data_IF_378168828685
#
_entry.id   IF_378168828685
#
_cell.length_a   1.000
_cell.length_b   1.000
_cell.length_c   1.000
_cell.angle_alpha   90.00
_cell.angle_beta   90.00
_cell.angle_gamma   90.00
#
_symmetry.space_group_name_H-M   'P 1'
#
loop_
_entity.id
_entity.type
_entity.pdbx_description
1 polymer ?
#
# COMPACT_ATOMS: atom_id res chain seq x y z
N UNK A 1 -11.58 31.95 8.43
CA UNK A 1 -11.31 30.59 8.95
C UNK A 1 -10.32 29.97 7.93
N UNK A 2 -9.13 29.56 8.68
CA UNK A 2 -8.20 28.49 7.73
C UNK A 2 -8.42 27.17 8.61
N UNK A 3 -8.30 26.60 7.32
CA UNK A 3 -8.14 25.20 6.79
C UNK A 3 -6.05 25.13 6.80
N UNK A 4 -5.94 23.81 8.23
CA UNK A 4 -4.81 23.98 8.08
C UNK A 4 -4.35 22.21 7.32
N UNK A 5 -3.55 21.70 7.73
CA UNK A 5 -2.65 20.51 7.28
C UNK A 5 -2.30 19.98 8.48
N UNK A 6 -2.64 18.75 8.47
CA UNK A 6 -2.35 17.82 9.54
C UNK A 6 -0.58 18.02 9.32
N UNK A 7 0.12 17.30 10.32
CA UNK A 7 1.58 17.45 10.30
C UNK A 7 1.69 16.22 10.27
N UNK A 8 0.69 14.94 10.85
CA UNK A 8 1.76 13.51 10.24
C UNK A 8 0.92 13.05 9.38
N UNK A 9 -0.19 13.40 8.47
CA UNK A 9 -0.97 12.55 7.17
C UNK A 9 -1.05 13.79 6.26
N UNK A 10 -0.88 14.99 6.35
CA UNK A 10 -1.26 16.10 5.23
C UNK A 10 -2.52 16.05 4.74
N UNK A 11 -3.73 15.50 5.76
CA UNK A 11 -5.09 15.96 5.84
C UNK A 11 -5.62 16.93 5.91
N UNK A 12 -6.50 18.07 5.63
CA UNK A 12 -7.01 18.82 5.89
C UNK A 12 -7.81 18.58 7.90
N UNK A 13 -7.34 19.75 8.32
CA UNK A 13 -8.09 19.89 9.66
C UNK A 13 -9.02 21.19 9.69
N UNK A 14 -10.42 21.08 9.61
CA UNK A 14 -10.83 21.74 9.95
C UNK A 14 -11.30 22.26 11.71
N UNK A 15 -11.37 23.87 11.77
CA UNK A 15 -11.78 24.05 13.23
C UNK A 15 -12.88 23.33 13.48
N UNK A 16 -12.30 23.27 15.30
CA UNK A 16 -12.86 22.73 16.35
C UNK A 16 -12.48 20.98 16.20
N UNK A 17 -11.60 20.84 15.28
CA UNK A 17 -11.55 19.49 14.95
C UNK A 17 -9.81 18.97 15.17
N UNK A 18 -9.69 17.94 16.31
CA UNK A 18 -8.51 16.86 15.98
C UNK A 18 -7.91 17.77 17.47
N UNK A 19 -6.51 18.06 17.13
CA UNK A 19 -5.57 18.15 18.44
C UNK A 19 -4.16 19.43 17.56
N UNK A 20 -3.78 20.00 18.76
CA UNK A 20 -2.78 20.72 18.77
C UNK A 20 -2.03 21.02 19.49
N UNK A 21 -0.67 20.24 19.33
CA UNK A 21 0.73 20.50 20.15
C UNK A 21 1.35 21.42 20.35
N UNK A 22 1.65 22.27 21.17
CA UNK A 22 2.75 23.15 21.23
C UNK A 22 3.93 22.65 21.89
N UNK A 23 5.23 22.85 20.73
CA UNK A 23 6.16 22.08 22.02
C UNK A 23 6.86 23.28 22.20
N UNK A 24 8.13 23.47 23.34
CA UNK A 24 8.88 24.56 23.59
C UNK A 24 9.77 25.12 22.92
N UNK A 25 9.67 25.18 21.48
CA UNK A 25 10.31 25.98 20.57
C UNK A 25 9.15 26.67 19.58
N UNK A 26 8.25 27.16 20.66
CA UNK A 26 6.92 27.64 19.77
C UNK A 26 6.30 26.62 18.56
N UNK A 27 7.03 25.88 18.25
CA UNK A 27 6.36 24.89 17.21
C UNK A 27 5.14 24.45 17.28
N UNK A 28 3.74 25.14 16.61
CA UNK A 28 2.60 24.23 16.58
C UNK A 28 2.43 23.13 15.45
N UNK A 29 2.26 22.28 16.52
CA UNK A 29 1.67 21.18 15.58
C UNK A 29 0.27 20.15 15.61
N UNK A 30 -0.27 20.47 14.53
CA UNK A 30 -2.09 19.88 14.52
C UNK A 30 -1.77 18.59 14.23
N UNK A 31 -3.02 18.57 14.49
CA UNK A 31 -3.48 16.73 14.22
C UNK A 31 -4.57 16.79 13.59
N UNK A 32 -5.46 15.50 12.37
CA UNK A 32 -6.67 15.70 12.34
C UNK A 32 -6.85 14.92 12.79
N UNK A 33 -6.48 13.69 14.15
CA UNK A 33 -7.20 13.08 14.95
C UNK A 33 -6.18 12.33 15.49
N UNK A 34 -6.55 11.56 16.65
CA UNK A 34 -6.21 10.60 17.93
C UNK A 34 -5.02 9.94 17.42
N UNK A 35 -5.18 9.13 16.13
CA UNK A 35 -4.25 8.23 15.46
C UNK A 35 -2.74 8.64 15.27
N UNK A 36 -3.25 10.42 14.87
CA UNK A 36 -2.12 10.91 14.32
C UNK A 36 -1.10 11.42 15.21
N UNK A 37 -1.92 12.00 16.40
CA UNK A 37 -1.44 12.51 18.07
C UNK A 37 -0.41 10.68 18.66
N UNK A 38 -1.71 10.17 18.56
CA UNK A 38 -0.34 8.64 19.12
C UNK A 38 0.40 8.57 18.28
N UNK A 39 0.48 8.51 17.19
CA UNK A 39 2.27 8.01 16.04
C UNK A 39 3.06 8.87 16.09
N UNK A 40 2.65 10.38 16.18
CA UNK A 40 3.54 11.64 16.54
C UNK A 40 4.18 11.48 17.28
N UNK A 41 3.69 10.97 19.10
CA UNK A 41 4.18 10.26 20.44
C UNK A 41 4.55 9.34 20.72
N UNK A 42 4.70 8.43 19.76
CA UNK A 42 5.17 7.40 19.39
C UNK A 42 6.73 7.60 18.59
N UNK A 43 6.74 9.10 18.07
CA UNK A 43 8.42 9.23 17.25
C UNK A 43 8.34 8.50 15.83
N UNK A 44 7.35 7.98 15.42
CA UNK A 44 6.80 7.30 13.94
C UNK A 44 7.29 7.89 12.92
N UNK A 45 8.22 7.74 11.80
CA UNK A 45 8.92 9.14 11.38
C UNK A 45 7.24 8.73 9.82
N UNK A 46 6.87 9.99 9.53
CA UNK A 46 5.45 9.65 8.62
C UNK A 46 5.97 9.47 7.09
N UNK A 47 6.71 9.50 6.94
CA UNK A 47 7.81 9.15 5.48
C UNK A 47 7.90 7.76 5.66
N UNK A 48 8.14 6.92 6.50
CA UNK A 48 8.05 5.29 6.56
C UNK A 48 6.62 5.04 6.51
N UNK A 49 5.77 5.72 7.71
CA UNK A 49 4.59 5.27 7.26
C UNK A 49 3.60 5.40 5.96
N UNK A 50 3.01 4.30 5.66
CA UNK A 50 2.83 3.70 3.92
C UNK A 50 1.46 4.61 3.96
N UNK A 51 0.50 4.95 4.61
CA UNK A 51 -0.93 5.48 4.48
C UNK A 51 -0.88 7.27 4.38
N UNK A 52 0.39 7.56 5.08
CA UNK A 52 0.56 8.99 4.74
C UNK A 52 1.11 9.51 2.95
N UNK A 53 0.35 10.78 3.37
CA UNK A 53 1.08 11.76 2.22
C UNK A 53 2.27 11.65 1.87
N UNK A 54 2.77 12.09 3.10
CA UNK A 54 4.53 12.25 2.68
C UNK A 54 4.95 11.15 2.33
N UNK A 55 4.69 10.17 2.99
CA UNK A 55 5.05 8.69 2.40
C UNK A 55 4.87 8.27 0.77
N UNK A 56 3.73 8.81 0.92
CA UNK A 56 3.05 8.29 -1.00
C UNK A 56 3.85 9.16 -2.36
N UNK A 57 4.08 10.61 -1.76
CA UNK A 57 5.10 11.73 -2.22
C UNK A 57 6.44 11.06 -2.14
N UNK A 58 7.08 10.41 -1.23
CA UNK A 58 8.49 10.09 -1.04
C UNK A 58 8.64 9.24 -1.95
N UNK A 59 7.86 8.26 -2.13
CA UNK A 59 8.17 7.21 -3.06
C UNK A 59 6.95 6.74 -4.25
N UNK A 60 6.90 8.46 -4.85
CA UNK A 60 6.66 8.63 -5.97
C UNK A 60 5.30 7.84 -6.54
N UNK A 61 4.36 7.77 -5.12
CA UNK A 61 2.65 7.82 -5.71
C UNK A 61 1.84 8.39 -5.72
N UNK A 62 2.29 10.03 -5.85
CA UNK A 62 1.68 10.91 -6.54
C UNK A 62 2.80 12.03 -7.15
N UNK A 63 1.74 13.02 -8.08
CA UNK A 63 2.67 13.98 -8.68
C UNK A 63 3.13 14.80 -7.58
N UNK A 64 4.89 15.11 -7.75
CA UNK A 64 5.11 15.70 -6.86
C UNK A 64 5.93 16.84 -7.25
N UNK A 65 6.10 17.58 -8.76
CA UNK A 65 6.72 18.28 -9.23
C UNK A 65 5.37 18.54 -10.06
N UNK A 66 4.95 19.61 -9.99
CA UNK A 66 3.73 20.25 -10.94
C UNK A 66 3.41 21.84 -10.87
N UNK A 67 2.83 22.76 -12.15
CA UNK A 67 2.81 23.96 -12.08
C UNK A 67 1.45 24.81 -11.23
N UNK A 68 0.74 23.26 -11.12
CA UNK A 68 -0.65 23.26 -10.18
C UNK A 68 -0.40 23.74 -8.73
N UNK A 69 0.72 23.19 -8.23
CA UNK A 69 1.23 23.29 -6.60
C UNK A 69 1.47 24.81 -6.35
N UNK A 70 1.90 25.49 -7.25
CA UNK A 70 2.60 26.81 -7.10
C UNK A 70 1.86 27.76 -6.71
N UNK A 71 0.11 28.02 -7.14
CA UNK A 71 -0.99 28.74 -6.95
C UNK A 71 -1.35 28.19 -5.31
N UNK A 72 -0.81 26.87 -4.65
CA UNK A 72 -1.03 26.70 -3.40
C UNK A 72 -0.22 27.48 -2.12
N UNK A 73 0.39 28.60 -2.52
CA UNK A 73 1.38 29.23 -1.70
C UNK A 73 0.97 30.14 -0.76
N UNK A 74 1.63 29.86 0.37
CA UNK A 74 1.51 31.01 1.70
C UNK A 74 2.13 32.25 1.63
N UNK A 75 0.91 33.70 1.15
CA UNK A 75 1.53 34.86 1.06
C UNK A 75 1.62 35.62 2.37
N UNK A 76 2.60 35.87 2.33
CA UNK A 76 3.06 36.61 3.68
C UNK A 76 2.35 38.47 3.53
N UNK A 77 2.23 38.87 2.39
CA UNK A 77 2.04 40.40 2.05
C UNK A 77 0.89 40.47 1.09
N UNK A 78 -0.06 40.85 2.26
CA UNK A 78 -1.60 41.20 1.63
C UNK A 78 -1.68 42.36 0.64
N UNK A 79 -2.66 41.87 -0.55
CA UNK A 79 -3.03 43.02 -0.96
C UNK A 79 -4.02 43.71 -0.82
N UNK A 80 -4.43 44.78 -1.51
CA UNK A 80 -5.73 45.98 -1.10
C UNK A 80 -6.78 44.61 -1.78
N UNK A 81 -7.80 44.76 -1.72
CA UNK A 81 -8.83 43.88 -1.64
C UNK A 81 -9.48 44.67 -3.49
N UNK A 82 -9.65 43.92 -4.10
CA UNK A 82 -10.13 44.59 -5.92
C UNK A 82 -11.17 43.10 -5.70
N UNK A 83 -12.51 43.90 -6.22
CA UNK A 83 -13.82 43.05 -6.65
C UNK A 83 -12.94 42.14 -7.85
N UNK A 84 -12.92 42.83 -9.01
CA UNK A 84 -12.38 42.23 -9.77
C UNK A 84 -11.37 41.36 -10.02
N UNK A 85 -10.58 41.30 -9.31
CA UNK A 85 -9.34 40.53 -9.33
C UNK A 85 -9.94 39.34 -8.26
N UNK A 86 -10.85 39.43 -7.30
CA UNK A 86 -11.17 38.24 -6.67
C UNK A 86 -11.98 37.22 -7.12
N UNK A 87 -13.13 37.86 -8.13
CA UNK A 87 -13.78 37.41 -9.06
C UNK A 87 -13.11 36.65 -10.04
N UNK A 88 -11.68 36.84 -10.78
CA UNK A 88 -11.37 36.09 -11.36
C UNK A 88 -10.39 34.99 -10.50
N UNK A 89 -10.32 35.45 -9.57
CA UNK A 89 -9.35 34.58 -9.02
C UNK A 89 -10.18 32.95 -8.76
N UNK A 90 -11.30 33.62 -8.09
CA UNK A 90 -12.47 32.30 -8.20
C UNK A 90 -12.50 31.32 -9.48
N UNK A 91 -13.03 31.71 -10.58
CA UNK A 91 -12.61 31.31 -11.79
C UNK A 91 -11.26 30.45 -11.97
N UNK A 92 -10.47 31.39 -11.61
CA UNK A 92 -9.18 30.43 -12.27
C UNK A 92 -8.70 29.44 -11.49
N UNK A 93 -9.01 29.37 -9.74
CA UNK A 93 -9.06 28.90 -8.54
C UNK A 93 -9.89 27.49 -9.23
N UNK A 94 -11.71 27.13 -9.92
CA UNK A 94 -11.96 25.86 -10.26
C UNK A 94 -11.26 25.32 -11.56
N UNK A 95 -10.63 26.58 -12.25
CA UNK A 95 -9.79 26.05 -13.63
C UNK A 95 -8.84 25.22 -13.30
N UNK A 96 -7.81 25.31 -11.90
CA UNK A 96 -6.43 24.89 -12.03
C UNK A 96 -6.92 23.71 -11.18
N UNK A 97 -8.26 23.70 -10.53
CA UNK A 97 -8.40 22.52 -9.94
C UNK A 97 -9.17 21.24 -10.46
N UNK A 98 -9.75 21.89 -12.12
CA UNK A 98 -10.17 20.74 -13.01
C UNK A 98 -8.30 19.91 -13.75
N UNK A 99 -7.34 20.96 -13.61
CA UNK A 99 -6.12 20.54 -14.64
C UNK A 99 -5.33 19.93 -13.70
N UNK A 100 -5.55 20.06 -12.44
CA UNK A 100 -4.52 19.32 -11.62
C UNK A 100 -5.46 17.70 -11.40
N UNK A 101 -6.71 17.63 -11.24
CA UNK A 101 -7.28 16.28 -11.35
C UNK A 101 -7.14 15.53 -12.70
N UNK A 102 -6.90 16.23 -13.52
CA UNK A 102 -6.85 15.45 -15.09
C UNK A 102 -5.41 15.18 -14.85
N UNK A 103 -4.33 15.93 -14.31
CA UNK A 103 -2.31 15.83 -14.27
C UNK A 103 -2.45 14.36 -13.37
N UNK A 104 -3.39 14.56 -12.19
CA UNK A 104 -3.54 13.51 -11.14
C UNK A 104 -4.21 12.25 -11.74
N UNK A 105 -4.96 12.00 -12.30
CA UNK A 105 -5.54 11.15 -13.00
C UNK A 105 -4.54 10.63 -13.86
N UNK A 106 -3.64 11.31 -14.91
CA UNK A 106 -2.92 11.14 -15.80
C UNK A 106 -1.27 10.04 -15.31
N UNK A 107 -1.23 10.45 -14.66
CA UNK A 107 -0.25 10.47 -13.30
C UNK A 107 -0.70 8.41 -12.88
N UNK A 108 -1.84 8.63 -12.25
CA UNK A 108 -2.23 6.89 -12.08
C UNK A 108 -1.85 6.35 -12.65
N UNK A 109 -2.72 6.56 -13.79
CA UNK A 109 -2.99 5.47 -15.21
C UNK A 109 -1.54 5.49 -15.81
N UNK A 110 -0.76 5.97 -16.08
CA UNK A 110 0.27 5.76 -16.52
C UNK A 110 1.71 5.21 -14.93
N UNK A 111 1.25 5.30 -13.94
CA UNK A 111 1.86 4.50 -12.27
C UNK A 111 0.89 2.67 -12.90
N UNK A 112 -0.12 2.58 -12.78
CA UNK A 112 -0.87 2.00 -13.28
C UNK A 112 -0.73 0.75 -14.47
N UNK A 113 -0.40 1.17 -15.44
CA UNK A 113 -0.27 0.63 -16.89
C UNK A 113 1.41 -0.01 -16.42
N UNK A 114 1.92 0.24 -15.99
CA UNK A 114 3.51 -0.63 -15.67
C UNK A 114 3.35 -1.60 -14.76
N UNK A 115 2.35 -1.36 -13.59
CA UNK A 115 1.87 -2.38 -12.65
C UNK A 115 1.11 -3.53 -13.19
N UNK A 116 0.44 -3.22 -14.13
CA UNK A 116 -0.62 -4.19 -15.18
C UNK A 116 0.52 -4.94 -15.73
N UNK A 117 1.35 -4.42 -16.78
CA UNK A 117 2.39 -5.29 -17.13
C UNK A 117 3.13 -6.66 -16.46
N UNK A 118 3.56 -6.00 -15.53
CA UNK A 118 3.95 -7.20 -14.19
C UNK A 118 3.10 -8.10 -13.70
N UNK A 119 2.06 -7.64 -13.69
CA UNK A 119 1.10 -8.58 -13.05
C UNK A 119 0.66 -9.61 -13.77
N UNK A 120 0.58 -9.16 -15.47
CA UNK A 120 0.33 -10.15 -16.40
C UNK A 120 1.25 -11.05 -16.82
N UNK A 121 2.66 -11.10 -16.69
CA UNK A 121 3.55 -11.88 -17.08
C UNK A 121 3.98 -12.73 -15.56
N UNK A 122 3.72 -11.85 -14.57
CA UNK A 122 3.37 -13.12 -12.83
C UNK A 122 2.47 -13.88 -13.64
N UNK A 123 1.12 -13.85 -13.67
CA UNK A 123 0.17 -14.63 -14.10
C UNK A 123 0.33 -15.68 -15.07
N UNK A 124 1.10 -14.93 -15.89
CA UNK A 124 1.23 -16.00 -17.66
C UNK A 124 2.26 -17.32 -16.43
N UNK A 125 3.55 -16.82 -16.14
CA UNK A 125 4.16 -17.38 -15.39
C UNK A 125 3.78 -18.58 -14.49
N UNK A 126 2.78 -18.29 -13.24
CA UNK A 126 2.16 -18.83 -12.63
C UNK A 126 1.46 -19.92 -13.41
N UNK A 127 0.66 -19.32 -14.70
CA UNK A 127 -0.10 -20.48 -15.00
C UNK A 127 0.95 -21.89 -16.26
N UNK A 128 1.73 -20.97 -16.50
CA UNK A 128 3.26 -21.68 -17.25
C UNK A 128 3.36 -23.31 -16.20
N UNK A 129 3.54 -22.50 -15.01
CA UNK A 129 3.98 -23.36 -13.96
C UNK A 129 2.61 -24.42 -13.82
N UNK A 130 2.04 -24.09 -13.43
CA UNK A 130 0.72 -24.77 -13.18
C UNK A 130 0.45 -25.99 -14.49
N UNK A 131 1.01 -25.41 -15.77
CA UNK A 131 0.58 -26.35 -16.54
C UNK A 131 1.87 -27.31 -16.82
N UNK A 132 2.59 -27.23 -16.52
CA UNK A 132 4.20 -28.14 -16.53
C UNK A 132 3.95 -28.99 -15.23
N UNK A 133 3.53 -28.32 -14.07
CA UNK A 133 2.90 -29.54 -12.98
C UNK A 133 2.13 -30.46 -13.51
N UNK A 134 0.94 -30.30 -14.16
CA UNK A 134 -0.12 -30.72 -14.29
C UNK A 134 0.61 -32.11 -15.55
N UNK A 135 1.21 -31.75 -16.22
CA UNK A 135 1.75 -32.49 -16.98
C UNK A 135 2.51 -33.34 -16.72
N UNK A 136 3.54 -32.73 -15.54
CA UNK A 136 4.36 -33.72 -14.61
C UNK A 136 3.63 -34.84 -14.32
N UNK A 137 2.71 -34.35 -13.44
CA UNK A 137 1.41 -35.21 -12.84
C UNK A 137 1.13 -36.34 -14.23
N UNK A 138 0.36 -35.75 -15.43
CA UNK A 138 -0.11 -36.56 -16.43
C UNK A 138 0.98 -37.77 -16.78
N UNK A 139 2.37 -37.42 -16.82
CA UNK A 139 3.74 -38.51 -17.19
C UNK A 139 3.99 -39.20 -15.87
N UNK A 140 3.97 -39.08 -14.61
CA UNK A 140 3.76 -39.49 -13.63
C UNK A 140 2.84 -40.73 -13.33
N UNK A 141 1.10 -40.33 -14.00
CA UNK A 141 0.57 -41.37 -13.74
C UNK A 141 0.70 -42.33 -14.96
N UNK A 142 0.71 -42.04 -16.10
CA UNK A 142 1.05 -42.97 -17.72
C UNK A 142 2.50 -44.18 -17.03
N UNK A 143 3.50 -43.28 -16.23
CA UNK A 143 4.47 -44.50 -15.74
C UNK A 143 4.03 -45.26 -14.85
N UNK A 144 2.96 -45.16 -14.40
CA UNK A 144 2.57 -45.91 -12.94
C UNK A 144 1.51 -46.91 -13.95
N UNK A 145 0.84 -46.70 -14.28
CA UNK A 145 -0.10 -48.05 -15.47
C UNK A 145 0.81 -48.50 -15.97
N UNK A 146 1.81 -48.20 -17.20
CA UNK A 146 3.16 -49.22 -16.69
C UNK A 146 3.49 -49.97 -16.49
N UNK A 147 3.69 -49.60 -15.29
CA UNK A 147 4.13 -50.99 -14.02
C UNK A 147 3.49 -51.71 -13.57
N UNK A 148 2.30 -51.39 -13.51
CA UNK A 148 1.02 -52.85 -13.44
C UNK A 148 1.15 -53.70 -14.23
N UNK A 149 0.57 -52.98 -15.33
CA UNK A 149 1.02 -53.96 -16.39
C UNK A 149 1.87 -54.68 -16.70
N UNK A 150 3.32 -54.92 -15.71
CA UNK A 150 4.30 -55.61 -16.41
C UNK A 150 4.22 -56.46 -14.90
N UNK A 151 3.14 -56.60 -14.36
CA UNK A 151 3.10 -57.11 -12.43
C UNK A 151 2.48 -58.62 -12.86
N UNK A 152 1.59 -58.65 -13.92
CA UNK A 152 0.66 -60.25 -13.76
C UNK A 152 1.56 -61.25 -13.50
N UNK A 153 2.37 -61.29 -12.60
CA UNK A 153 2.38 -62.81 -11.67
C UNK A 153 2.05 -62.93 -10.64
N UNK A 154 1.04 -63.91 -10.74
CA UNK A 154 0.47 -65.07 -9.75
C UNK A 154 0.04 -64.30 -8.40
N UNK A 155 -1.32 -63.62 -8.72
CA UNK A 155 -2.07 -63.61 -6.66
C UNK A 155 -2.44 -64.75 -6.64
N UNK A 156 -1.72 -64.50 -5.06
CA UNK A 156 -2.09 -66.05 -4.30
C UNK A 156 -3.75 -64.69 -3.22
N UNK A 157 -4.32 -65.63 -2.49
CA UNK A 157 -5.65 -65.24 -2.22
C UNK A 157 -5.12 -64.05 -0.72
N UNK A 158 -4.68 -62.91 -0.67
CA UNK A 158 -4.15 -61.74 0.55
C UNK A 158 -5.93 -62.25 1.49
N UNK A 159 -5.58 -62.72 2.34
CA UNK A 159 -7.32 -62.39 3.37
C UNK A 159 -7.36 -60.76 3.64
N UNK A 160 -8.75 -60.51 3.77
CA UNK A 160 -9.61 -59.59 3.67
C UNK A 160 -8.90 -58.74 5.11
N UNK A 161 -8.42 -57.51 4.76
CA UNK A 161 -8.47 -56.70 5.59
C UNK A 161 -9.00 -55.32 5.29
N UNK A 162 -9.82 -54.91 6.75
CA UNK A 162 -11.25 -54.40 7.00
C UNK A 162 -10.46 -52.87 6.46
N UNK A 163 -11.00 -52.17 5.71
CA UNK A 163 -11.19 -50.86 5.16
C UNK A 163 -10.95 -50.00 6.43
N UNK A 164 -9.72 -49.70 7.49
CA UNK A 164 -9.92 -48.38 8.45
C UNK A 164 -9.92 -47.27 7.91
N UNK A 165 -10.80 -46.78 7.64
CA UNK A 165 -10.47 -44.87 7.40
C UNK A 165 -10.00 -44.32 7.71
N UNK A 166 -8.69 -44.26 7.31
CA UNK A 166 -7.49 -43.49 8.36
C UNK A 166 -8.11 -42.14 7.46
N UNK A 167 -8.78 -41.18 8.77
CA UNK A 167 -9.03 -39.53 8.20
C UNK A 167 -7.58 -39.12 8.20
N UNK A 168 -6.80 -38.66 7.43
CA UNK A 168 -6.21 -37.92 7.42
C UNK A 168 -6.44 -36.41 7.43
N UNK A 169 -6.89 -35.93 8.67
CA UNK A 169 -6.78 -34.76 8.90
C UNK A 169 -5.14 -33.84 7.68
N UNK A 170 -5.94 -33.35 7.05
CA UNK A 170 -5.02 -31.89 6.16
C UNK A 170 -5.12 -31.30 7.06
N UNK A 171 -3.20 -30.82 7.60
CA UNK A 171 -3.12 -29.87 8.23
C UNK A 171 -2.81 -29.01 7.63
N UNK A 172 -4.07 -27.96 6.94
CA UNK A 172 -3.75 -26.86 6.59
C UNK A 172 -2.56 -25.84 7.10
N UNK A 173 -1.52 -25.89 6.41
CA UNK A 173 -0.61 -24.66 7.25
C UNK A 173 -1.18 -23.56 7.37
N UNK A 174 -1.49 -23.09 8.47
CA UNK A 174 -2.03 -21.79 8.50
C UNK A 174 -1.16 -20.83 8.49
N UNK A 175 -1.58 -20.36 7.05
CA UNK A 175 -0.82 -18.68 6.62
C UNK A 175 -0.80 -18.01 7.75
N UNK A 176 -0.42 -17.34 8.31
CA UNK A 176 -0.53 -16.68 9.23
C UNK A 176 0.35 -15.56 8.51
N UNK A 177 -0.89 -14.48 7.99
CA UNK A 177 -0.98 -13.27 7.24
C UNK A 177 0.02 -12.73 8.24
N UNK A 178 1.53 -12.16 7.47
CA UNK A 178 2.13 -11.44 8.36
C UNK A 178 1.58 -9.68 8.44
N UNK A 179 0.85 -9.90 9.64
CA UNK A 179 1.00 -8.60 9.73
C UNK A 179 1.66 -7.48 8.58
N UNK A 180 0.92 -6.95 7.95
CA UNK A 180 2.35 -5.74 7.15
C UNK A 180 2.64 -4.50 7.98
N UNK A 181 2.63 -4.99 9.38
CA UNK A 181 3.38 -3.95 10.02
C UNK A 181 4.65 -4.43 10.14
N UNK A 182 6.04 -3.94 9.03
CA UNK A 182 7.39 -3.78 9.25
C UNK A 182 7.11 -3.60 11.12
N UNK A 183 7.63 -4.00 11.48
CA UNK A 183 8.73 -4.31 13.27
C UNK A 183 9.88 -2.74 12.67
N UNK A 184 9.57 -1.88 13.44
CA UNK A 184 10.27 -0.95 13.40
C UNK A 184 11.23 -1.36 13.75
N UNK A 185 12.79 -1.27 13.00
CA UNK A 185 14.36 -1.68 13.60
C UNK A 185 14.00 -0.59 14.92
N UNK A 186 14.19 -1.35 16.15
CA UNK A 186 14.47 -0.69 17.55
C UNK A 186 15.73 -0.59 17.20
N UNK A 187 16.52 0.13 16.57
CA UNK A 187 17.94 0.78 16.89
C UNK A 187 17.72 2.51 18.02
N UNK A 188 17.26 1.45 18.78
CA UNK A 188 17.95 2.62 20.01
C UNK A 188 19.21 3.65 19.50
N UNK A 189 19.16 4.34 18.42
CA UNK A 189 20.42 5.13 18.59
C UNK A 189 20.18 6.05 20.18
N UNK A 190 21.23 5.63 20.64
CA UNK A 190 21.59 6.25 22.03
C UNK A 190 22.04 7.92 21.24
N UNK A 191 21.74 9.09 22.15
CA UNK A 191 22.15 9.59 21.65
C UNK A 191 23.45 10.31 22.72
N UNK A 192 24.45 10.20 21.65
CA UNK A 192 25.71 10.63 22.22
C UNK A 192 25.45 11.99 22.45
N UNK A 193 25.70 12.18 23.64
CA UNK A 193 26.35 13.74 24.09
C UNK A 193 27.54 14.58 23.86
N UNK A 194 28.09 15.25 22.73
CA UNK A 194 28.73 16.54 22.34
C UNK A 194 28.33 17.87 22.38
#
# INVERSE_FOLDING_TARGET
MRIEKCYFCSTSVYPGHGSAFVRNDAKVFRFCSSKCNKNFKMKRNPRKVRWTKAFRKAAGKEMTIDSTFEFEKRRNVPVRYDRELMAQTLKAMRRVGEIRQRRERAFFKNRMAVAKEKTLSAKRRKLAARKARDAQIATDMEATETTEEVSTELVQPIAEKESIRIKRKVLVPATRKRSALVKGEGKSMGMDLD
#
